data_IF_864676636769
#
_entry.id   IF_864676636769
#
_cell.length_a   1.000
_cell.length_b   1.000
_cell.length_c   1.000
_cell.angle_alpha   90.00
_cell.angle_beta   90.00
_cell.angle_gamma   90.00
#
_symmetry.space_group_name_H-M   'P 1'
#
loop_
_entity.id
_entity.type
_entity.pdbx_description
1 polymer ?
#
# COMPACT_ATOMS: atom_id res chain seq x y z
N UNK A 1 -44.45 10.26 5.49
CA UNK A 1 -42.83 9.79 5.84
C UNK A 1 -42.55 9.20 4.99
N UNK A 2 -40.87 9.54 4.24
CA UNK A 2 -40.37 8.26 3.37
C UNK A 2 -39.74 7.34 4.39
N UNK A 3 -40.36 6.07 3.90
CA UNK A 3 -39.82 4.90 5.07
C UNK A 3 -38.47 4.95 5.15
N UNK A 4 -37.54 5.23 4.31
CA UNK A 4 -36.09 5.32 4.69
C UNK A 4 -35.69 5.96 5.88
N UNK A 5 -36.24 7.18 6.06
CA UNK A 5 -35.85 7.88 7.07
C UNK A 5 -36.26 7.62 8.61
N UNK A 6 -37.32 6.94 8.84
CA UNK A 6 -38.00 5.93 10.22
C UNK A 6 -36.91 4.95 10.22
N UNK A 7 -36.72 3.88 9.14
CA UNK A 7 -35.94 2.73 9.41
C UNK A 7 -34.43 3.25 9.90
N UNK A 8 -33.80 4.55 9.32
CA UNK A 8 -32.69 4.83 9.80
C UNK A 8 -33.11 5.29 11.21
N UNK A 9 -33.82 6.16 11.65
CA UNK A 9 -34.21 6.51 12.85
C UNK A 9 -33.80 5.29 13.97
N UNK A 10 -35.03 4.61 13.43
CA UNK A 10 -35.31 3.63 14.69
C UNK A 10 -33.74 2.47 14.74
N UNK A 11 -33.17 2.60 13.34
CA UNK A 11 -31.93 1.84 13.62
C UNK A 11 -30.28 2.24 14.34
N UNK A 12 -30.63 3.76 14.38
CA UNK A 12 -29.81 4.63 15.11
C UNK A 12 -30.07 4.14 16.68
N UNK A 13 -31.43 4.18 17.09
CA UNK A 13 -32.08 4.55 18.26
C UNK A 13 -31.60 2.88 18.96
N UNK A 14 -31.80 1.92 18.16
CA UNK A 14 -31.53 0.14 18.53
C UNK A 14 -30.07 0.61 19.08
N UNK A 15 -28.97 0.86 18.56
CA UNK A 15 -27.56 1.09 18.62
C UNK A 15 -27.18 2.71 19.11
N UNK A 16 -27.68 2.83 20.33
CA UNK A 16 -27.65 4.37 20.47
C UNK A 16 -26.77 3.96 22.14
N UNK A 17 -26.90 2.74 22.47
CA UNK A 17 -25.28 2.29 23.50
C UNK A 17 -24.04 2.08 22.91
N UNK A 18 -23.79 2.35 22.05
CA UNK A 18 -22.56 1.93 21.36
C UNK A 18 -22.12 3.55 20.56
N UNK A 19 -23.04 4.27 20.91
CA UNK A 19 -22.74 5.61 20.26
C UNK A 19 -21.73 6.77 21.33
N UNK A 20 -21.07 7.20 21.28
CA UNK A 20 -21.15 8.53 22.07
C UNK A 20 -21.86 9.70 22.35
N UNK A 21 -21.85 10.59 23.26
CA UNK A 21 -22.67 11.32 23.92
C UNK A 21 -23.19 12.18 22.53
N UNK A 22 -22.24 12.78 22.17
CA UNK A 22 -22.51 13.04 21.03
C UNK A 22 -22.95 13.14 19.58
N UNK A 23 -23.23 12.22 19.19
CA UNK A 23 -24.01 10.94 18.25
C UNK A 23 -25.56 10.54 18.76
N UNK A 24 -25.31 10.47 20.04
CA UNK A 24 -26.82 10.15 20.42
C UNK A 24 -27.69 11.81 20.51
N UNK A 25 -26.79 12.38 21.38
CA UNK A 25 -27.39 13.96 20.95
C UNK A 25 -27.95 14.11 19.78
N UNK A 26 -27.14 14.06 18.64
CA UNK A 26 -26.79 14.48 17.29
C UNK A 26 -27.99 13.93 16.28
N UNK A 27 -28.20 12.41 16.64
CA UNK A 27 -29.39 11.51 16.47
C UNK A 27 -31.01 12.29 16.50
N UNK A 28 -30.77 12.23 18.32
CA UNK A 28 -32.13 12.85 18.45
C UNK A 28 -32.58 14.47 17.93
N UNK A 29 -31.97 14.89 18.02
CA UNK A 29 -31.64 16.65 17.67
C UNK A 29 -32.22 16.27 16.14
N UNK A 30 -31.83 15.43 15.52
CA UNK A 30 -32.39 15.48 14.10
C UNK A 30 -33.59 14.59 13.85
N UNK A 31 -33.90 13.77 14.61
CA UNK A 31 -35.15 13.25 14.14
C UNK A 31 -36.27 14.19 15.19
N UNK A 32 -36.45 14.80 16.30
CA UNK A 32 -37.19 15.70 16.38
C UNK A 32 -37.06 16.97 15.47
N UNK A 33 -36.34 17.58 14.86
CA UNK A 33 -36.38 18.29 13.45
C UNK A 33 -37.19 17.56 12.52
N UNK A 34 -36.67 16.37 12.20
CA UNK A 34 -37.73 15.81 11.06
C UNK A 34 -39.06 15.42 11.51
N UNK A 35 -39.48 15.58 12.72
CA UNK A 35 -40.58 15.49 13.16
C UNK A 35 -41.43 16.93 13.07
N UNK A 36 -40.92 17.27 13.13
CA UNK A 36 -41.28 19.17 13.23
C UNK A 36 -41.58 19.54 11.80
N UNK A 37 -40.27 19.46 10.98
CA UNK A 37 -40.09 20.19 9.68
C UNK A 37 -40.86 19.39 8.52
N UNK A 38 -40.60 17.78 8.68
CA UNK A 38 -41.00 16.93 7.64
C UNK A 38 -39.56 16.56 6.56
N UNK A 39 -38.82 17.32 6.99
CA UNK A 39 -37.29 17.58 5.74
C UNK A 39 -36.04 17.80 6.81
N UNK A 40 -34.71 17.12 6.00
CA UNK A 40 -33.58 17.31 7.11
C UNK A 40 -33.03 18.25 5.30
N UNK A 41 -31.98 19.39 5.99
CA UNK A 41 -31.24 19.62 5.37
C UNK A 41 -30.33 18.31 4.33
N UNK A 42 -29.55 18.67 3.30
CA UNK A 42 -28.64 17.54 2.59
C UNK A 42 -27.43 17.36 3.24
N UNK A 43 -27.10 18.16 4.30
CA UNK A 43 -25.39 18.11 5.08
C UNK A 43 -26.22 17.16 6.10
N UNK A 44 -27.42 17.32 6.91
CA UNK A 44 -28.14 16.38 7.75
C UNK A 44 -28.08 14.86 7.40
N UNK A 45 -28.89 15.39 6.47
CA UNK A 45 -28.60 13.52 5.90
C UNK A 45 -27.31 12.42 5.86
N UNK A 46 -26.76 13.83 4.57
CA UNK A 46 -25.22 13.17 4.39
C UNK A 46 -24.72 12.58 5.88
N UNK A 47 -24.72 13.66 7.12
CA UNK A 47 -24.20 12.86 8.75
C UNK A 47 -25.09 11.48 8.86
N UNK A 48 -26.37 11.66 8.37
CA UNK A 48 -26.97 10.79 9.65
C UNK A 48 -27.03 9.25 8.76
N UNK A 49 -27.40 9.61 7.17
CA UNK A 49 -27.05 8.31 6.55
C UNK A 49 -25.12 7.70 7.06
N UNK A 50 -24.27 8.50 6.97
CA UNK A 50 -23.24 7.89 7.56
C UNK A 50 -22.74 7.68 9.06
N UNK A 51 -24.10 7.85 9.95
CA UNK A 51 -23.89 7.41 11.05
C UNK A 51 -24.57 5.87 10.91
N UNK A 52 -25.94 6.31 10.15
CA UNK A 52 -26.51 4.89 10.25
C UNK A 52 -25.59 3.49 9.43
N UNK A 53 -24.30 3.64 8.63
CA UNK A 53 -23.42 3.13 8.04
C UNK A 53 -22.53 2.70 9.00
N UNK A 54 -22.22 3.51 9.80
CA UNK A 54 -20.94 3.19 10.74
C UNK A 54 -21.52 2.32 11.50
N UNK A 55 -22.75 2.21 12.20
CA UNK A 55 -23.86 1.34 13.15
C UNK A 55 -24.25 -0.01 12.07
N UNK A 56 -24.18 0.03 11.40
CA UNK A 56 -24.83 -1.01 10.39
C UNK A 56 -23.65 -2.11 11.09
N UNK A 57 -24.82 -2.90 11.89
CA UNK A 57 -24.44 -4.44 12.50
C UNK A 57 -23.41 -5.37 11.89
N UNK A 58 -23.80 -5.42 10.13
CA UNK A 58 -23.08 -6.68 10.03
C UNK A 58 -21.69 -6.25 8.87
N UNK A 59 -21.50 -4.98 9.07
CA UNK A 59 -19.93 -3.89 9.19
C UNK A 59 -19.58 -4.19 10.25
N UNK A 60 -19.89 -3.71 11.42
CA UNK A 60 -19.71 -4.13 13.10
C UNK A 60 -19.20 -6.05 13.19
N UNK A 61 -19.59 -6.22 12.67
CA UNK A 61 -19.74 -8.05 12.54
C UNK A 61 -18.26 -7.98 11.58
N UNK A 62 -18.42 -7.90 10.49
CA UNK A 62 -17.19 -8.25 9.40
C UNK A 62 -16.16 -7.25 9.78
N UNK A 63 -15.98 -6.00 10.45
CA UNK A 63 -14.91 -5.62 11.16
C UNK A 63 -14.08 -6.43 12.66
N UNK A 64 -15.04 -7.06 12.97
CA UNK A 64 -14.95 -7.89 14.13
C UNK A 64 -14.02 -9.17 13.64
N UNK A 65 -14.66 -10.38 12.88
CA UNK A 65 -14.05 -11.13 11.67
C UNK A 65 -12.72 -10.72 11.39
N UNK A 66 -12.98 -9.36 10.83
CA UNK A 66 -11.43 -9.30 10.15
C UNK A 66 -10.43 -8.88 11.22
N UNK A 67 -10.32 -8.52 12.53
CA UNK A 67 -9.83 -8.19 13.23
C UNK A 67 -9.19 -9.16 14.34
N UNK A 68 -10.40 -10.16 14.23
CA UNK A 68 -10.02 -12.05 14.68
C UNK A 68 -9.13 -12.39 13.68
N UNK A 69 -9.36 -12.63 12.41
CA UNK A 69 -8.33 -13.48 11.10
C UNK A 69 -7.35 -12.28 11.10
N UNK A 70 -7.05 -11.52 11.56
CA UNK A 70 -5.80 -10.57 11.12
C UNK A 70 -4.29 -11.30 11.73
N UNK A 71 -4.13 -11.88 11.12
CA UNK A 71 -2.50 -12.88 10.86
C UNK A 71 -1.44 -12.13 10.04
N UNK A 72 -0.67 -13.64 10.61
CA UNK A 72 0.62 -13.05 9.46
C UNK A 72 1.06 -13.11 8.49
N UNK A 73 -0.06 -13.65 7.67
CA UNK A 73 -0.16 -13.37 6.57
C UNK A 73 -0.36 -11.59 5.91
N UNK A 74 -1.82 -11.18 6.63
CA UNK A 74 -2.54 -10.23 6.58
C UNK A 74 -1.30 -8.71 7.03
N UNK A 75 -0.25 -9.44 7.69
CA UNK A 75 0.70 -8.52 8.36
C UNK A 75 2.14 -8.09 7.33
N UNK A 76 2.47 -9.27 6.98
CA UNK A 76 3.29 -9.58 5.67
C UNK A 76 2.94 -8.68 4.41
N UNK A 77 1.40 -8.72 4.41
CA UNK A 77 1.24 -8.12 3.14
C UNK A 77 0.97 -6.41 3.23
N UNK A 78 0.41 -6.17 4.48
CA UNK A 78 0.27 -4.70 4.79
C UNK A 78 2.30 -4.18 5.53
N UNK A 79 3.00 -4.67 5.47
CA UNK A 79 4.49 -4.52 5.81
C UNK A 79 5.04 -4.27 4.69
N UNK A 80 4.76 -5.15 3.49
CA UNK A 80 5.38 -4.78 2.19
C UNK A 80 4.74 -3.59 1.33
N UNK A 81 3.39 -3.12 1.58
CA UNK A 81 2.95 -1.99 1.14
C UNK A 81 3.25 -0.33 2.12
N UNK A 82 3.54 -0.87 3.29
CA UNK A 82 4.07 0.53 4.15
C UNK A 82 5.76 0.69 3.79
N UNK A 83 6.04 -0.46 3.21
CA UNK A 83 7.52 0.14 2.76
C UNK A 83 7.77 0.56 1.61
N UNK A 84 6.68 0.33 0.77
CA UNK A 84 6.28 0.65 -0.70
C UNK A 84 6.56 2.18 -0.16
N UNK A 85 5.09 2.41 0.24
CA UNK A 85 4.66 3.89 0.73
C UNK A 85 5.35 4.76 1.69
N UNK A 86 6.43 4.06 2.16
CA UNK A 86 7.07 4.83 3.20
C UNK A 86 8.22 5.40 2.25
N UNK A 87 8.98 4.97 1.30
CA UNK A 87 9.71 4.86 -0.06
C UNK A 87 9.52 6.09 -0.88
N UNK A 88 8.42 6.49 -1.07
CA UNK A 88 7.48 6.97 -1.90
C UNK A 88 8.11 8.92 -1.67
N UNK A 89 7.90 9.55 -2.50
CA UNK A 89 8.36 11.24 -2.16
C UNK A 89 7.16 11.56 -1.27
N UNK A 90 5.80 11.18 -1.89
CA UNK A 90 4.77 11.99 -0.97
C UNK A 90 4.13 11.28 -0.15
N UNK A 91 4.53 11.10 1.28
CA UNK A 91 3.51 10.33 2.53
C UNK A 91 2.36 10.52 2.31
N UNK A 92 2.02 9.05 1.63
CA UNK A 92 0.64 8.61 1.55
C UNK A 92 0.40 7.41 2.45
N UNK A 93 -0.44 8.12 2.92
CA UNK A 93 -1.31 7.18 3.83
C UNK A 93 -0.18 7.32 5.67
N UNK A 94 0.36 8.18 5.98
CA UNK A 94 1.40 8.38 6.78
C UNK A 94 1.19 7.49 8.27
N UNK A 95 0.04 8.03 8.53
CA UNK A 95 -0.18 7.69 9.79
C UNK A 95 -0.34 6.11 9.54
N UNK A 96 -1.20 5.72 8.85
CA UNK A 96 -1.16 4.15 8.41
C UNK A 96 0.30 3.02 8.62
N UNK A 97 1.13 4.05 7.61
CA UNK A 97 2.58 3.52 7.45
C UNK A 97 3.31 3.49 8.49
N UNK A 98 3.33 4.42 9.15
CA UNK A 98 4.25 4.62 10.41
C UNK A 98 3.53 3.44 11.84
N UNK A 99 2.62 3.86 12.01
CA UNK A 99 1.44 2.29 12.38
C UNK A 99 2.35 1.07 12.21
N UNK A 100 2.25 0.66 10.82
CA UNK A 100 2.47 -0.73 10.63
C UNK A 100 3.99 -1.11 10.86
N UNK A 101 4.96 -0.10 10.72
CA UNK A 101 6.45 0.07 10.24
C UNK A 101 7.10 0.14 12.11
N UNK A 102 6.36 1.02 12.70
CA UNK A 102 6.75 0.85 14.02
C UNK A 102 6.47 0.11 15.20
N UNK A 103 5.29 -0.92 14.75
CA UNK A 103 4.94 -2.58 15.59
C UNK A 103 4.30 -3.55 13.97
N UNK A 104 5.17 -3.78 13.67
CA UNK A 104 4.77 -4.84 12.18
C UNK A 104 4.38 -6.44 13.11
N UNK A 105 4.39 -6.50 14.05
CA UNK A 105 4.16 -7.93 14.67
C UNK A 105 2.56 -7.74 15.53
N UNK A 106 2.73 -6.35 16.37
CA UNK A 106 1.53 -6.60 17.04
C UNK A 106 0.54 -5.35 16.44
N UNK A 107 0.77 -4.91 16.03
CA UNK A 107 -0.09 -3.56 15.39
C UNK A 107 -1.40 -4.70 14.32
N UNK A 108 -2.29 -4.31 14.85
CA UNK A 108 -3.71 -4.50 14.27
C UNK A 108 -4.38 -3.93 13.01
N UNK A 109 -4.61 -3.60 11.72
CA UNK A 109 -5.27 -2.57 10.95
C UNK A 109 -6.45 -2.76 11.09
N UNK A 110 -7.50 -1.78 11.38
CA UNK A 110 -8.83 -1.66 10.67
C UNK A 110 -9.02 -2.18 9.16
N UNK A 111 -9.94 -3.38 9.07
CA UNK A 111 -10.20 -3.47 7.63
C UNK A 111 -10.46 -1.95 6.62
N UNK A 112 -10.77 -1.53 7.10
CA UNK A 112 -10.85 0.31 6.32
C UNK A 112 -9.14 0.48 6.12
N UNK A 113 -8.49 0.67 7.12
CA UNK A 113 -6.88 0.84 6.81
C UNK A 113 -6.08 -0.30 6.38
N UNK A 114 -6.13 -1.40 6.50
CA UNK A 114 -6.06 -2.59 5.34
C UNK A 114 -6.45 -2.28 3.85
N UNK A 115 -7.48 -1.63 3.38
CA UNK A 115 -8.28 -1.65 1.93
C UNK A 115 -7.33 -0.47 1.68
N UNK A 116 -7.53 0.39 2.16
CA UNK A 116 -6.65 1.67 1.73
C UNK A 116 -4.87 1.63 1.54
N UNK A 117 -4.24 0.52 2.28
CA UNK A 117 -3.24 0.50 2.26
C UNK A 117 -2.72 -0.44 1.74
N UNK A 118 -3.33 -1.73 1.24
CA UNK A 118 -3.35 -2.93 0.29
C UNK A 118 -4.04 -3.50 -0.78
N UNK A 119 -5.02 -2.85 -0.72
CA UNK A 119 -6.32 -2.94 -2.40
C UNK A 119 -6.25 -2.20 -2.82
N UNK A 120 -5.40 -0.99 -3.00
CA UNK A 120 -5.73 -0.05 -3.66
C UNK A 120 -4.69 -0.61 -5.13
N UNK A 121 -4.87 0.02 -6.51
CA UNK A 121 -3.93 -0.56 -8.02
C UNK A 121 -2.38 -0.52 -7.45
N UNK A 122 -1.80 0.42 -6.66
CA UNK A 122 -0.62 0.39 -6.65
C UNK A 122 0.13 -1.07 -5.99
N UNK A 123 -0.79 -0.89 -4.60
CA UNK A 123 -0.23 -2.39 -3.77
C UNK A 123 -0.22 -2.96 -4.47
N UNK A 124 -1.87 -3.87 -4.97
CA UNK A 124 -1.86 -5.07 -5.67
C UNK A 124 -0.37 -5.23 -6.71
N UNK A 125 -0.17 -4.22 -7.75
CA UNK A 125 1.19 -4.49 -8.09
C UNK A 125 2.50 -5.12 -7.93
N UNK A 126 2.37 -4.48 -6.74
CA UNK A 126 3.63 -4.36 -5.55
C UNK A 126 3.83 -5.57 -5.24
N UNK A 127 2.23 -6.08 -4.43
CA UNK A 127 2.32 -7.72 -4.01
C UNK A 127 2.43 -8.52 -5.47
N UNK A 128 2.15 -8.15 -6.36
CA UNK A 128 2.07 -9.03 -7.79
C UNK A 128 3.53 -9.19 -7.93
N UNK A 129 4.33 -8.11 -8.17
CA UNK A 129 5.88 -8.20 -8.06
C UNK A 129 6.79 -9.47 -7.21
N UNK A 130 6.38 -9.33 -5.75
CA UNK A 130 6.79 -9.84 -4.68
C UNK A 130 6.29 -11.75 -5.13
N UNK A 131 5.29 -12.08 -5.36
CA UNK A 131 4.56 -13.36 -6.06
C UNK A 131 4.72 -13.41 -7.07
N UNK A 132 5.86 -13.19 -8.21
CA UNK A 132 6.12 -13.15 -9.47
C UNK A 132 7.13 -13.97 -9.08
N UNK A 133 7.70 -15.17 -10.19
CA UNK A 133 9.17 -16.08 -10.07
C UNK A 133 10.27 -15.13 -10.66
N UNK A 134 11.11 -14.89 -9.80
CA UNK A 134 12.05 -14.37 -10.15
C UNK A 134 12.62 -14.49 -11.37
N UNK A 135 13.57 -13.55 -12.13
CA UNK A 135 14.01 -13.87 -13.43
C UNK A 135 15.45 -14.07 -13.62
N UNK A 136 16.34 -13.79 -12.57
CA UNK A 136 17.44 -14.21 -12.25
C UNK A 136 17.12 -15.07 -11.20
N UNK A 137 18.54 -15.79 -11.07
CA UNK A 137 18.68 -16.29 -9.52
C UNK A 137 19.96 -15.82 -9.05
N UNK A 138 20.47 -16.22 -7.50
CA UNK A 138 22.07 -15.95 -7.05
C UNK A 138 23.00 -17.01 -7.71
N UNK A 139 23.89 -15.63 -8.41
CA UNK A 139 24.91 -16.35 -9.31
C UNK A 139 24.98 -16.62 -10.77
N UNK A 140 23.61 -15.96 -11.00
CA UNK A 140 23.75 -15.79 -12.84
C UNK A 140 24.34 -14.41 -13.02
N UNK A 141 25.02 -14.68 -14.07
CA UNK A 141 25.30 -13.96 -14.81
C UNK A 141 24.53 -13.42 -15.83
N UNK A 142 24.52 -11.90 -15.84
CA UNK A 142 23.51 -10.89 -16.27
C UNK A 142 24.00 -10.12 -16.79
N UNK A 143 23.52 -9.11 -17.77
CA UNK A 143 24.00 -8.10 -18.33
C UNK A 143 23.28 -6.90 -17.77
N UNK A 144 23.86 -5.16 -18.05
CA UNK A 144 23.23 -4.25 -17.58
C UNK A 144 22.34 -3.96 -18.89
N UNK A 145 21.32 -3.59 -19.17
CA UNK A 145 20.66 -3.05 -20.65
C UNK A 145 21.19 -1.60 -20.28
N UNK A 146 21.32 -0.63 -21.65
CA UNK A 146 21.68 0.25 -21.93
C UNK A 146 21.10 1.28 -21.05
N UNK A 147 19.55 1.55 -21.63
CA UNK A 147 18.38 2.25 -21.00
C UNK A 147 18.59 1.59 -19.34
N UNK A 148 19.38 1.55 -18.57
CA UNK A 148 19.13 0.94 -17.28
C UNK A 148 18.68 2.37 -16.37
N UNK A 149 17.91 2.12 -15.30
CA UNK A 149 18.27 3.30 -14.09
C UNK A 149 18.78 2.88 -12.53
N UNK A 150 19.77 2.27 -12.80
CA UNK A 150 20.42 1.69 -11.52
C UNK A 150 21.13 3.05 -10.95
N UNK A 151 21.18 4.07 -11.06
CA UNK A 151 21.27 5.25 -10.09
C UNK A 151 20.35 5.49 -9.31
N UNK A 152 19.43 5.38 -9.53
CA UNK A 152 17.83 5.07 -8.81
C UNK A 152 17.59 4.07 -7.49
N UNK A 153 18.07 2.96 -8.05
CA UNK A 153 18.20 2.15 -6.89
C UNK A 153 19.72 1.90 -5.80
N UNK A 154 20.21 2.61 -5.91
CA UNK A 154 21.52 3.05 -5.67
C UNK A 154 21.47 4.18 -4.48
N UNK A 155 20.66 5.26 -4.92
CA UNK A 155 20.14 6.29 -4.49
C UNK A 155 19.64 6.67 -3.06
N UNK A 156 19.82 7.00 -1.51
CA UNK A 156 18.53 6.92 -0.72
C UNK A 156 18.19 8.27 -0.61
N UNK A 157 16.29 7.89 -1.43
CA UNK A 157 15.68 9.24 -2.02
C UNK A 157 15.40 9.65 -0.35
N UNK A 158 15.32 10.72 0.16
CA UNK A 158 14.63 11.54 1.15
C UNK A 158 13.50 11.81 0.83
N UNK A 159 13.10 11.35 1.74
CA UNK A 159 11.37 11.90 1.99
C UNK A 159 11.87 13.56 1.74
N UNK A 160 11.37 14.08 0.43
CA UNK A 160 10.45 15.72 0.18
C UNK A 160 11.89 16.22 -0.88
N UNK A 161 12.51 15.06 -1.73
CA UNK A 161 13.77 15.42 -2.42
C UNK A 161 12.63 13.76 -4.24
N UNK A 162 12.22 14.74 -4.59
CA UNK A 162 12.32 13.85 -5.71
C UNK A 162 13.74 13.91 -6.81
N UNK A 163 14.11 12.74 -7.44
CA UNK A 163 15.55 12.44 -7.93
C UNK A 163 14.81 13.38 -9.23
N UNK A 164 15.43 14.54 -9.51
CA UNK A 164 15.07 15.76 -10.62
C UNK A 164 16.58 14.83 -11.56
N UNK A 165 15.91 14.15 -12.61
CA UNK A 165 17.11 13.92 -13.53
C UNK A 165 17.53 12.58 -12.73
N UNK A 166 17.11 11.40 -13.07
CA UNK A 166 17.25 10.11 -12.95
C UNK A 166 17.01 9.63 -14.22
N UNK A 167 18.36 10.08 -15.13
CA UNK A 167 18.50 9.70 -16.34
C UNK A 167 19.08 8.26 -16.65
N UNK A 168 18.94 7.70 -17.57
CA UNK A 168 19.85 6.37 -17.96
C UNK A 168 21.12 6.94 -17.44
N UNK A 169 21.68 5.44 -16.71
CA UNK A 169 23.05 5.66 -16.43
C UNK A 169 23.86 4.80 -17.30
N UNK A 170 24.69 5.76 -18.36
CA UNK A 170 25.64 5.31 -19.02
C UNK A 170 26.69 4.62 -18.63
N UNK A 171 27.21 4.62 -17.32
CA UNK A 171 28.36 4.61 -17.16
C UNK A 171 28.20 3.23 -16.98
N UNK A 172 26.87 2.34 -16.58
CA UNK A 172 26.64 0.71 -16.25
C UNK A 172 26.56 0.13 -17.31
N UNK A 173 25.67 0.76 -18.76
CA UNK A 173 25.19 0.18 -20.12
C UNK A 173 26.53 -0.79 -20.10
N UNK A 174 25.35 -2.10 -20.31
CA UNK A 174 26.31 -3.74 -20.63
C UNK A 174 27.40 -4.05 -20.50
N UNK A 175 27.64 -3.58 -19.26
CA UNK A 175 28.34 -4.29 -18.16
C UNK A 175 27.53 -5.77 -18.15
N UNK A 176 28.71 -6.48 -17.96
CA UNK A 176 28.33 -7.75 -17.18
C UNK A 176 28.43 -7.89 -15.36
N UNK A 177 27.69 -8.56 -14.78
CA UNK A 177 27.83 -8.54 -13.78
C UNK A 177 27.18 -10.23 -13.27
N UNK A 178 27.53 -10.30 -12.09
CA UNK A 178 27.00 -11.58 -11.33
C UNK A 178 26.15 -11.17 -10.36
N UNK A 179 24.99 -11.56 -10.46
CA UNK A 179 23.99 -11.98 -9.06
C UNK A 179 24.37 -12.37 -7.77
N UNK A 180 24.23 -11.50 -6.69
CA UNK A 180 24.30 -11.46 -5.56
C UNK A 180 23.35 -11.57 -4.44
N UNK A 181 22.23 -11.74 -4.86
CA UNK A 181 21.30 -11.20 -3.80
C UNK A 181 19.56 -11.00 -4.39
N UNK A 182 18.76 -11.63 -4.61
CA UNK A 182 17.15 -10.93 -5.03
C UNK A 182 16.47 -10.84 -3.75
N UNK A 183 15.77 -9.67 -4.53
CA UNK A 183 15.10 -9.08 -3.06
C UNK A 183 16.21 -8.29 -2.10
N UNK A 184 16.75 -7.66 -2.33
CA UNK A 184 18.25 -6.90 -2.15
C UNK A 184 17.51 -5.67 -1.29
N UNK A 185 16.28 -5.34 -1.32
CA UNK A 185 15.60 -4.23 -1.15
C UNK A 185 14.36 -4.03 -1.19
N UNK A 186 13.69 -3.42 -0.41
CA UNK A 186 11.91 -3.82 -0.68
C UNK A 186 11.68 -2.71 -1.92
N UNK A 187 10.71 -3.33 -2.41
CA UNK A 187 9.89 -2.67 -3.73
C UNK A 187 9.25 -1.03 -3.54
N UNK A 188 10.44 -0.28 -4.54
CA UNK A 188 9.56 1.45 -4.23
C UNK A 188 9.47 1.52 -5.66
N UNK A 189 8.49 0.73 -7.01
CA UNK A 189 8.06 1.29 -7.40
C UNK A 189 7.15 0.33 -7.98
N UNK A 190 5.83 0.28 -8.49
CA UNK A 190 4.57 -0.29 -8.10
C UNK A 190 4.72 -0.41 -9.98
N UNK A 191 5.54 -1.14 -10.95
CA UNK A 191 5.81 -1.53 -12.22
C UNK A 191 6.50 -3.09 -12.75
N UNK A 192 6.07 -3.15 -13.31
CA UNK A 192 7.15 -4.54 -13.91
C UNK A 192 8.53 -4.76 -13.80
N UNK A 193 8.85 -5.53 -12.90
CA UNK A 193 10.26 -5.96 -12.86
C UNK A 193 10.81 -5.26 -12.26
N UNK A 194 10.13 -4.41 -10.73
CA UNK A 194 10.49 -3.67 -9.58
C UNK A 194 11.41 -4.38 -8.68
N UNK A 195 11.43 -5.46 -8.87
CA UNK A 195 12.22 -6.48 -7.86
C UNK A 195 13.39 -6.07 -7.86
N UNK A 196 14.33 -5.52 -6.57
CA UNK A 196 15.53 -5.34 -6.93
C UNK A 196 16.88 -6.44 -6.55
N UNK A 197 17.63 -6.36 -7.21
CA UNK A 197 18.71 -7.19 -7.17
C UNK A 197 20.15 -6.29 -6.49
N UNK A 198 20.82 -6.98 -5.68
CA UNK A 198 22.21 -6.84 -5.30
C UNK A 198 23.05 -7.55 -6.96
N UNK A 199 23.86 -6.72 -7.51
CA UNK A 199 24.63 -6.96 -8.37
C UNK A 199 26.40 -6.82 -8.24
N UNK A 200 27.41 -7.70 -8.58
CA UNK A 200 28.12 -7.26 -8.83
C UNK A 200 28.94 -7.11 -9.89
N UNK A 201 29.60 -5.79 -10.66
CA UNK A 201 29.80 -5.94 -12.13
C UNK A 201 31.05 -6.49 -12.16
N UNK A 202 31.44 -7.04 -13.09
CA UNK A 202 33.06 -7.57 -13.40
C UNK A 202 34.03 -6.86 -13.63
N UNK A 203 35.21 -6.74 -12.68
CA UNK A 203 36.14 -5.49 -12.59
C UNK A 203 35.71 -4.55 -11.78
N UNK A 204 34.87 -4.62 -10.72
CA UNK A 204 34.65 -3.55 -10.10
C UNK A 204 34.35 -4.34 -8.26
N UNK A 205 34.92 -3.88 -7.40
CA UNK A 205 35.16 -4.41 -5.48
C UNK A 205 34.17 -4.45 -5.04
N UNK A 206 33.09 -3.17 -5.37
CA UNK A 206 31.85 -3.20 -4.74
C UNK A 206 30.31 -3.44 -5.43
N UNK A 207 29.82 -4.23 -5.17
CA UNK A 207 28.92 -4.00 -5.46
C UNK A 207 27.60 -3.14 -5.57
N UNK A 208 26.24 -3.51 -6.67
CA UNK A 208 25.23 -2.21 -6.69
C UNK A 208 24.30 -2.65 -6.38
N UNK A 209 23.08 -1.78 -6.48
CA UNK A 209 21.64 -2.82 -6.64
C UNK A 209 21.09 -2.04 -8.12
N UNK A 210 20.68 -3.05 -8.19
CA UNK A 210 19.80 -2.92 -9.87
C UNK A 210 18.20 -3.58 -9.58
N UNK A 211 17.09 -2.68 -10.73
CA UNK A 211 15.86 -3.11 -10.83
C UNK A 211 16.02 -4.15 -11.83
N UNK A 212 15.18 -5.66 -11.28
CA UNK A 212 14.98 -6.67 -13.06
C UNK A 212 14.75 -6.17 -13.99
N UNK A 213 14.06 -4.76 -14.41
CA UNK A 213 13.73 -4.57 -15.35
C UNK A 213 15.14 -3.86 -16.22
N UNK A 214 16.18 -3.44 -15.18
CA UNK A 214 17.61 -3.06 -15.60
C UNK A 214 18.37 -4.13 -16.40
N UNK A 215 17.96 -5.38 -16.11
CA UNK A 215 18.74 -6.46 -16.60
C UNK A 215 18.37 -7.60 -17.19
N UNK A 216 19.36 -8.06 -18.08
CA UNK A 216 18.87 -9.07 -19.23
C UNK A 216 19.82 -10.02 -19.07
N UNK A 217 19.16 -11.71 -19.66
CA UNK A 217 20.02 -12.35 -19.93
C UNK A 217 21.52 -12.49 -20.91
N UNK A 218 22.54 -12.73 -20.28
CA UNK A 218 23.66 -12.58 -20.74
C UNK A 218 23.77 -13.73 -22.66
N UNK A 219 23.58 -12.89 -23.53
CA UNK A 219 23.77 -13.21 -24.82
C UNK A 219 24.73 -14.43 -25.00
N UNK A 220 24.32 -15.97 -25.21
CA UNK A 220 25.14 -16.47 -25.45
C UNK A 220 26.17 -16.20 -26.85
N UNK A 221 27.17 -15.62 -27.17
CA UNK A 221 27.89 -15.93 -28.44
C UNK A 221 27.44 -16.88 -28.85
N UNK A 222 26.64 -16.86 -30.50
CA UNK A 222 26.97 -18.80 -30.99
C UNK A 222 27.82 -18.41 -31.66
N UNK A 223 28.75 -19.99 -31.31
CA UNK A 223 30.04 -19.84 -31.84
C UNK A 223 30.10 -20.13 -33.81
N UNK A 224 30.54 -18.73 -34.05
CA UNK A 224 30.66 -18.66 -35.93
C UNK A 224 31.61 -20.10 -36.29
#
# INVERSE_FOLDING_TARGET
MAPAYKEVFDHLNHHADHMNTWEQGFVSSLEEQFKKKGKLSVSQERHLFKLSDRYNMDKIREAQEFAKNYGPEQRDIAYKCALYYDGQYLSYFHDIVTKVLDDPEGHVLTQGEYNKLCKNKYALKILESYNTPEQFAVGDMVQIRANNRIDIANTNIKKGHHPRGAFFSYKFADKTCMVLEVNAKPITRASKGARIYKILIIDETSPIYAHESDLKKLRRRKKK
#
